data_IF_533804494429
#
_entry.id   IF_533804494429
#
_cell.length_a   1.000
_cell.length_b   1.000
_cell.length_c   1.000
_cell.angle_alpha   90.00
_cell.angle_beta   90.00
_cell.angle_gamma   90.00
#
_symmetry.space_group_name_H-M   'P 1'
#
loop_
_entity.id
_entity.type
_entity.pdbx_description
1 polymer ?
#
# COMPACT_ATOMS: atom_id res chain seq x y z
N UNK A 1 -5.41 -14.23 -12.07
CA UNK A 1 -4.40 -13.11 -12.33
C UNK A 1 -5.64 -11.96 -11.77
N UNK A 2 -5.03 -10.74 -10.97
CA UNK A 2 -5.68 -9.39 -10.53
C UNK A 2 -6.82 -10.04 -9.55
N UNK A 3 -6.37 -10.93 -8.31
CA UNK A 3 -7.56 -11.34 -7.52
C UNK A 3 -6.33 -10.97 -6.19
N UNK A 4 -7.28 -10.50 -5.04
CA UNK A 4 -6.79 -11.07 -4.01
C UNK A 4 -7.80 -12.21 -2.98
N UNK A 5 -6.50 -12.59 -2.49
CA UNK A 5 -7.18 -13.99 -1.98
C UNK A 5 -6.60 -13.88 -0.58
N UNK A 6 -7.21 -13.58 0.64
CA UNK A 6 -7.44 -13.10 2.00
C UNK A 6 -8.65 -13.62 2.80
N UNK A 7 -7.86 -14.10 4.05
CA UNK A 7 -8.71 -14.46 5.26
C UNK A 7 -9.64 -15.61 5.02
N UNK A 8 -8.88 -16.37 4.39
CA UNK A 8 -9.41 -17.94 3.89
C UNK A 8 -8.63 -19.22 5.22
N UNK A 9 -9.30 -19.58 5.52
CA UNK A 9 -8.93 -21.20 6.47
C UNK A 9 -9.40 -22.69 5.90
N UNK A 10 -8.39 -22.87 5.86
CA UNK A 10 -8.34 -24.66 5.30
C UNK A 10 -7.81 -25.57 6.78
N UNK A 11 -8.93 -26.84 6.48
CA UNK A 11 -8.74 -27.62 7.82
C UNK A 11 -7.58 -28.28 8.02
N UNK A 12 -6.61 -28.12 6.62
CA UNK A 12 -5.22 -29.04 6.47
C UNK A 12 -4.00 -28.01 5.50
N UNK A 13 -5.02 -28.32 4.58
CA UNK A 13 -3.58 -27.81 3.24
C UNK A 13 -4.56 -26.98 2.42
N UNK A 14 -3.51 -25.86 1.82
CA UNK A 14 -3.51 -24.64 0.82
C UNK A 14 -4.74 -23.71 1.53
N UNK A 15 -4.53 -23.22 2.55
CA UNK A 15 -5.37 -21.96 3.01
C UNK A 15 -6.14 -21.16 1.79
N UNK A 16 -5.22 -20.59 1.24
CA UNK A 16 -5.63 -19.47 -0.13
C UNK A 16 -5.42 -20.75 -1.44
N UNK A 17 -5.00 -21.87 -2.09
CA UNK A 17 -4.90 -22.39 -3.01
C UNK A 17 -4.39 -23.56 -2.38
N UNK A 18 -4.76 -24.74 -2.83
CA UNK A 18 -4.20 -26.18 -2.76
C UNK A 18 -3.94 -26.64 -4.21
N UNK A 19 -3.01 -26.61 -5.33
CA UNK A 19 -2.38 -27.15 -6.33
C UNK A 19 -2.15 -28.21 -6.33
N UNK A 20 -2.53 -29.34 -6.84
CA UNK A 20 -2.13 -30.50 -7.02
C UNK A 20 -1.66 -31.32 -8.35
N UNK A 21 -1.78 -30.70 -9.15
CA UNK A 21 -1.63 -31.17 -10.61
C UNK A 21 -2.28 -30.16 -11.45
N UNK A 22 -1.47 -30.02 -12.67
CA UNK A 22 -1.38 -29.07 -13.66
C UNK A 22 -0.70 -27.95 -13.91
N UNK A 23 -0.62 -27.21 -15.04
CA UNK A 23 -0.12 -25.18 -15.07
C UNK A 23 -0.63 -24.82 -14.24
N UNK A 24 -0.32 -24.22 -13.46
CA UNK A 24 -1.48 -22.72 -12.58
C UNK A 24 -0.35 -21.48 -12.72
N UNK A 25 -1.27 -20.54 -13.08
CA UNK A 25 -0.45 -19.00 -13.32
C UNK A 25 -0.96 -17.73 -12.52
N UNK A 26 -0.24 -17.04 -11.33
CA UNK A 26 -0.68 -16.39 -10.71
C UNK A 26 0.03 -15.54 -11.00
N UNK A 27 -0.48 -14.38 -11.23
CA UNK A 27 -0.27 -13.16 -11.90
C UNK A 27 -1.05 -12.06 -10.87
N UNK A 28 -0.24 -11.18 -11.03
CA UNK A 28 -0.72 -10.13 -9.96
C UNK A 28 -1.70 -10.27 -8.75
N UNK A 29 -1.72 -11.00 -8.41
CA UNK A 29 -2.23 -11.65 -7.16
C UNK A 29 -1.51 -10.82 -5.68
N UNK A 30 -2.62 -10.87 -4.69
CA UNK A 30 -2.50 -10.68 -3.32
C UNK A 30 -2.72 -11.80 -2.45
N UNK A 31 -1.77 -12.31 -1.96
CA UNK A 31 -2.50 -14.22 -1.44
C UNK A 31 -1.89 -13.34 -0.04
N UNK A 32 -2.70 -13.15 0.78
CA UNK A 32 -2.51 -12.89 1.94
C UNK A 32 -3.29 -13.23 3.34
N UNK A 33 -2.64 -13.50 4.79
CA UNK A 33 -3.33 -13.63 5.77
C UNK A 33 -4.76 -14.70 5.94
N UNK A 34 -3.88 -15.69 4.83
CA UNK A 34 -4.55 -17.28 4.74
C UNK A 34 -3.86 -18.42 5.80
N UNK A 35 -4.97 -19.48 6.13
CA UNK A 35 -4.31 -20.04 7.15
C UNK A 35 -4.36 -21.61 6.71
N UNK A 36 -3.83 -22.35 7.13
CA UNK A 36 -4.14 -24.08 7.08
C UNK A 36 -3.72 -24.56 8.25
N UNK A 37 -4.91 -25.15 8.94
CA UNK A 37 -4.87 -25.89 10.49
C UNK A 37 -4.00 -27.09 9.93
N UNK A 38 -3.83 -28.09 11.53
CA UNK A 38 -2.89 -29.43 11.20
C UNK A 38 -3.54 -30.28 10.65
N UNK A 39 -4.95 -30.29 10.51
CA UNK A 39 -5.66 -31.29 9.78
C UNK A 39 -5.59 -32.78 10.97
N UNK A 40 -5.64 -33.63 10.19
CA UNK A 40 -5.07 -35.16 11.05
C UNK A 40 -3.54 -35.13 11.36
N UNK A 41 -2.51 -34.13 10.64
CA UNK A 41 -1.47 -34.07 10.51
C UNK A 41 -0.89 -33.13 11.99
N UNK A 42 0.94 -33.19 12.65
CA UNK A 42 1.32 -32.31 13.38
C UNK A 42 1.30 -31.09 12.93
N UNK A 43 0.70 -30.55 11.87
CA UNK A 43 1.07 -29.05 11.29
C UNK A 43 0.31 -28.86 10.08
N UNK A 44 -0.18 -27.64 9.88
CA UNK A 44 -1.08 -27.41 8.85
C UNK A 44 0.02 -27.36 7.44
N UNK A 45 -0.59 -26.91 6.39
CA UNK A 45 0.49 -27.21 5.05
C UNK A 45 -0.12 -25.96 3.93
N UNK A 46 1.16 -24.85 3.91
CA UNK A 46 0.72 -24.05 2.57
C UNK A 46 -0.45 -23.12 3.49
N UNK A 47 -0.42 -22.24 4.47
CA UNK A 47 -1.51 -21.38 4.81
C UNK A 47 -1.35 -20.61 3.42
N UNK A 48 -0.52 -20.49 2.65
CA UNK A 48 -0.88 -19.87 1.34
C UNK A 48 -1.21 -20.75 0.17
N UNK A 49 0.12 -21.34 -0.04
CA UNK A 49 0.03 -22.35 -0.86
C UNK A 49 -0.18 -23.59 -0.92
N UNK A 50 -0.33 -24.50 -1.18
CA UNK A 50 -0.07 -25.93 -0.91
C UNK A 50 0.44 -26.64 -2.72
N UNK A 51 1.12 -26.85 -2.80
CA UNK A 51 2.08 -27.44 -3.79
C UNK A 51 1.92 -28.95 -3.45
N UNK A 52 1.46 -29.85 -4.48
CA UNK A 52 1.72 -31.75 -4.49
C UNK A 52 2.86 -31.82 -5.60
N UNK A 53 2.84 -31.80 -6.67
CA UNK A 53 3.36 -32.21 -8.03
C UNK A 53 3.88 -31.41 -8.96
N UNK A 54 2.95 -30.59 -9.12
CA UNK A 54 3.48 -29.12 -10.31
C UNK A 54 3.04 -27.93 -9.96
N UNK A 55 4.68 -27.43 -9.86
CA UNK A 55 5.05 -26.30 -9.51
C UNK A 55 3.97 -25.19 -10.44
N UNK A 56 3.78 -24.01 -9.50
CA UNK A 56 2.49 -23.34 -10.33
C UNK A 56 3.99 -21.91 -10.88
N UNK A 57 3.90 -21.22 -12.09
CA UNK A 57 4.30 -19.89 -12.07
C UNK A 57 3.83 -18.76 -11.56
N UNK A 58 4.63 -17.87 -11.03
CA UNK A 58 4.19 -16.73 -10.29
C UNK A 58 5.41 -15.34 -10.54
N UNK A 59 4.55 -14.80 -11.09
CA UNK A 59 4.79 -13.27 -11.18
C UNK A 59 4.31 -12.15 -10.95
N UNK A 60 4.61 -11.03 -10.86
CA UNK A 60 3.69 -9.69 -10.55
C UNK A 60 3.42 -9.66 -9.16
N UNK A 61 3.75 -10.86 -8.12
CA UNK A 61 2.37 -11.24 -7.11
C UNK A 61 3.29 -10.80 -5.75
N UNK A 62 2.07 -10.74 -4.93
CA UNK A 62 3.00 -10.65 -3.36
C UNK A 62 2.11 -11.82 -2.76
N UNK A 63 2.97 -12.22 -1.65
CA UNK A 63 2.41 -13.79 -0.93
C UNK A 63 2.99 -13.44 0.67
N UNK A 64 2.53 -13.02 1.44
CA UNK A 64 2.89 -12.37 2.57
C UNK A 64 1.82 -12.94 3.64
N UNK A 65 2.58 -12.86 5.33
CA UNK A 65 1.34 -12.97 6.19
C UNK A 65 0.43 -14.38 6.08
N UNK A 66 0.65 -15.64 5.55
CA UNK A 66 0.09 -16.72 5.78
C UNK A 66 0.66 -17.72 6.73
N UNK A 67 -0.32 -18.53 7.08
CA UNK A 67 -0.19 -19.24 8.29
C UNK A 67 -0.37 -20.86 8.28
N UNK A 68 0.92 -21.28 8.91
CA UNK A 68 0.57 -23.24 9.24
C UNK A 68 0.22 -22.81 10.74
N UNK A 69 -1.19 -23.68 11.37
CA UNK A 69 -1.02 -23.96 12.66
C UNK A 69 -0.46 -25.10 13.17
N UNK A 70 0.34 -25.43 13.99
CA UNK A 70 0.81 -26.62 15.00
C UNK A 70 -0.13 -27.20 15.83
N UNK A 71 -0.45 -27.96 16.00
CA UNK A 71 -1.32 -28.96 17.13
C UNK A 71 -0.79 -28.39 18.32
N UNK A 72 -1.51 -28.12 19.53
CA UNK A 72 -1.65 -27.80 20.65
C UNK A 72 -1.12 -25.96 20.79
N UNK A 73 -0.65 -25.73 19.20
CA UNK A 73 0.03 -24.42 19.61
C UNK A 73 -1.42 -23.70 19.63
N UNK A 74 -1.87 -22.59 20.41
CA UNK A 74 -2.33 -21.80 20.01
C UNK A 74 -1.98 -20.52 19.06
N UNK A 75 -0.58 -20.51 19.10
CA UNK A 75 0.07 -19.47 18.16
C UNK A 75 0.30 -20.16 16.67
N UNK A 76 -0.29 -19.62 15.66
CA UNK A 76 0.46 -19.92 14.52
C UNK A 76 1.94 -19.84 14.55
N UNK A 77 2.77 -21.39 14.03
CA UNK A 77 3.99 -21.50 14.09
C UNK A 77 4.57 -20.81 12.20
N UNK A 78 5.63 -19.84 12.15
CA UNK A 78 5.76 -19.09 11.02
C UNK A 78 6.35 -20.53 10.35
N UNK A 79 6.09 -21.88 10.43
CA UNK A 79 6.83 -22.85 9.69
C UNK A 79 6.11 -23.33 8.39
N UNK A 80 5.67 -22.69 6.98
CA UNK A 80 5.46 -23.69 5.96
C UNK A 80 3.86 -22.51 5.98
N UNK A 81 4.16 -21.26 6.75
CA UNK A 81 3.09 -20.08 6.20
C UNK A 81 2.72 -19.64 5.04
N UNK A 82 4.08 -19.50 4.11
CA UNK A 82 3.25 -19.25 2.70
C UNK A 82 3.20 -20.03 1.68
N UNK A 83 3.90 -20.94 1.95
CA UNK A 83 3.86 -22.21 0.96
C UNK A 83 4.71 -23.38 1.49
N UNK A 84 3.75 -24.61 1.05
CA UNK A 84 4.91 -25.78 0.99
C UNK A 84 4.50 -26.49 0.00
N UNK A 85 5.90 -27.20 -0.69
CA UNK A 85 6.24 -27.43 -2.08
C UNK A 85 6.72 -26.67 -2.77
N UNK A 86 7.27 -26.83 -4.11
CA UNK A 86 7.77 -25.74 -5.36
C UNK A 86 6.99 -24.86 -6.08
N UNK A 87 7.60 -23.84 -6.32
CA UNK A 87 7.15 -22.38 -6.50
C UNK A 87 7.91 -22.13 -8.01
N UNK A 88 7.33 -21.43 -9.24
CA UNK A 88 8.43 -21.76 -10.22
C UNK A 88 8.32 -19.99 -10.15
N UNK A 89 9.58 -19.10 -9.52
CA UNK A 89 9.54 -17.66 -9.91
C UNK A 89 9.30 -17.02 -11.35
N UNK A 90 8.54 -16.47 -11.90
CA UNK A 90 8.77 -15.30 -13.08
C UNK A 90 9.18 -14.22 -12.72
N UNK A 91 9.46 -13.86 -11.49
CA UNK A 91 10.23 -12.42 -10.92
C UNK A 91 9.02 -11.78 -10.56
N UNK A 92 9.64 -10.31 -9.88
CA UNK A 92 8.72 -9.97 -9.68
C UNK A 92 7.82 -9.74 -8.35
N UNK A 93 7.74 -10.96 -7.54
CA UNK A 93 7.09 -11.07 -6.31
C UNK A 93 8.10 -10.62 -5.78
N UNK A 94 6.95 -10.58 -4.24
CA UNK A 94 6.66 -10.33 -3.05
C UNK A 94 6.23 -10.92 -2.17
N UNK A 95 6.98 -11.64 -1.73
CA UNK A 95 7.36 -13.09 -0.58
C UNK A 95 8.06 -13.04 1.02
N UNK A 96 6.91 -12.60 1.53
CA UNK A 96 8.01 -12.47 2.86
C UNK A 96 8.10 -13.76 3.54
N UNK A 97 9.12 -13.86 4.81
CA UNK A 97 9.32 -14.84 5.24
C UNK A 97 10.30 -16.37 4.71
N UNK A 98 10.52 -16.17 3.80
CA UNK A 98 10.98 -17.42 3.06
C UNK A 98 12.00 -17.83 3.75
N UNK A 99 12.95 -17.11 4.75
CA UNK A 99 14.17 -17.65 5.39
C UNK A 99 13.63 -18.80 6.53
N UNK A 100 12.14 -18.61 7.32
CA UNK A 100 11.88 -19.56 7.97
C UNK A 100 10.94 -20.42 7.70
N UNK A 101 10.54 -20.24 6.16
CA UNK A 101 9.26 -21.10 5.86
C UNK A 101 10.41 -21.97 4.43
N UNK A 102 11.01 -23.15 5.39
CA UNK A 102 11.78 -24.25 4.83
C UNK A 102 10.98 -25.32 3.75
N UNK A 103 9.87 -25.30 4.11
CA UNK A 103 8.82 -25.68 3.13
C UNK A 103 8.85 -25.16 1.69
N UNK A 104 8.89 -24.08 1.35
CA UNK A 104 8.69 -23.41 0.26
C UNK A 104 9.74 -23.03 -0.48
N UNK A 105 10.00 -24.13 -1.44
CA UNK A 105 10.99 -23.74 -2.81
C UNK A 105 10.61 -22.96 -3.46
N UNK A 106 11.53 -21.36 -3.38
CA UNK A 106 11.79 -20.95 -5.18
C UNK A 106 12.48 -21.25 -6.01
N UNK A 107 12.03 -21.57 -6.81
CA UNK A 107 12.67 -21.67 -8.15
C UNK A 107 12.63 -20.63 -9.11
N UNK A 108 13.51 -20.91 -10.39
CA UNK A 108 12.99 -20.18 -11.30
C UNK A 108 13.65 -18.52 -11.42
N UNK A 109 13.07 -17.56 -12.08
CA UNK A 109 13.67 -16.05 -12.28
C UNK A 109 13.53 -15.89 -10.87
N UNK A 110 14.54 -15.36 -9.75
CA UNK A 110 14.10 -14.73 -8.40
C UNK A 110 14.58 -13.51 -8.26
N UNK A 111 15.53 -13.12 -9.88
CA UNK A 111 16.82 -11.93 -8.84
C UNK A 111 15.94 -10.60 -8.97
N UNK A 112 14.67 -10.64 -9.61
CA UNK A 112 13.89 -9.31 -9.24
C UNK A 112 13.10 -9.15 -8.66
N UNK A 113 12.82 -10.94 -7.41
CA UNK A 113 11.66 -11.28 -6.44
C UNK A 113 12.00 -10.00 -5.27
N UNK A 114 11.48 -9.31 -4.27
CA UNK A 114 11.76 -8.67 -3.06
C UNK A 114 11.23 -10.28 -1.94
N UNK A 115 12.53 -11.07 -1.63
CA UNK A 115 12.50 -11.73 -0.78
C UNK A 115 12.29 -11.40 0.53
N UNK A 116 11.90 -12.07 1.78
CA UNK A 116 12.05 -11.64 3.16
C UNK A 116 11.57 -10.46 3.58
N UNK A 117 10.71 -9.63 2.66
CA UNK A 117 10.13 -8.27 3.07
C UNK A 117 8.53 -8.67 3.55
N UNK A 118 8.27 -7.48 4.16
CA UNK A 118 6.79 -7.42 4.76
C UNK A 118 6.03 -6.28 3.83
N UNK A 119 4.94 -7.09 3.27
CA UNK A 119 4.94 -5.24 2.48
C UNK A 119 3.92 -4.91 3.13
N UNK A 120 3.76 -3.09 2.93
CA UNK A 120 2.92 -2.48 3.76
C UNK A 120 0.97 -2.50 3.26
N UNK A 121 0.57 -3.41 3.61
CA UNK A 121 -0.83 -3.03 3.41
C UNK A 121 -1.37 -2.67 3.82
N UNK A 122 -2.89 -2.01 3.51
CA UNK A 122 -3.97 -1.68 4.33
C UNK A 122 -4.98 -3.11 5.00
N UNK A 123 -5.56 -2.80 6.11
CA UNK A 123 -6.93 -4.33 6.29
C UNK A 123 -7.67 -4.01 5.06
N UNK A 124 -8.50 -5.48 5.11
CA UNK A 124 -9.26 -5.63 4.10
C UNK A 124 -10.59 -4.90 3.54
N UNK A 125 -10.68 -4.16 2.71
CA UNK A 125 -11.49 -3.08 2.35
C UNK A 125 -12.45 -3.94 1.04
N UNK A 126 -13.55 -3.11 0.98
CA UNK A 126 -14.48 -3.20 0.14
C UNK A 126 -14.65 -2.15 -0.74
N UNK A 127 -14.43 -2.05 -2.07
CA UNK A 127 -14.16 -1.09 -3.38
C UNK A 127 -15.76 -0.86 -3.16
N UNK A 128 -16.27 0.46 -3.30
CA UNK A 128 -17.33 1.15 -3.84
C UNK A 128 -17.97 0.51 -5.12
N UNK A 129 -17.01 0.99 -6.12
CA UNK A 129 -17.88 1.37 -7.22
C UNK A 129 -17.42 -0.26 -7.37
N UNK A 130 -16.61 -1.44 -7.64
CA UNK A 130 -15.96 -2.74 -8.03
C UNK A 130 -17.49 -3.43 -7.52
N UNK A 131 -17.61 -3.51 -5.81
CA UNK A 131 -17.67 -4.21 -4.95
C UNK A 131 -16.83 -5.64 -4.52
N UNK A 132 -15.42 -5.53 -4.62
CA UNK A 132 -14.71 -6.22 -4.81
C UNK A 132 -13.69 -6.25 -3.43
N UNK A 133 -13.29 -6.97 -2.63
CA UNK A 133 -12.44 -6.94 -1.86
C UNK A 133 -10.81 -7.07 -1.90
N UNK A 134 -10.28 -5.69 -1.19
CA UNK A 134 -9.03 -5.67 -1.32
C UNK A 134 -8.12 -4.95 -0.91
N UNK A 135 -6.51 -5.67 -0.41
CA UNK A 135 -6.11 -4.81 0.02
C UNK A 135 -5.38 -3.47 -0.40
N UNK A 136 -5.32 -2.52 -0.24
CA UNK A 136 -4.65 -1.14 -0.92
C UNK A 136 -3.36 -0.91 -0.39
N UNK A 137 -2.32 -0.83 -1.28
CA UNK A 137 -0.66 -0.84 -0.89
C UNK A 137 -0.66 0.97 -0.26
N UNK A 138 -0.21 1.03 0.80
CA UNK A 138 0.42 1.90 1.37
C UNK A 138 1.57 2.59 0.74
N UNK A 139 2.01 4.23 1.11
CA UNK A 139 2.92 4.89 0.39
C UNK A 139 4.23 5.01 0.37
N UNK A 140 4.56 4.33 1.42
CA UNK A 140 5.58 4.07 2.01
C UNK A 140 6.08 2.22 1.32
N UNK A 141 5.37 1.63 0.88
CA UNK A 141 5.20 0.52 0.48
C UNK A 141 5.92 0.15 -0.95
N UNK A 142 7.38 -0.63 -0.73
CA UNK A 142 7.93 -1.29 -1.61
C UNK A 142 7.41 -1.84 -2.81
N UNK A 143 6.30 -2.23 -3.11
CA UNK A 143 5.71 -3.07 -3.95
C UNK A 143 4.84 -1.96 -5.38
N UNK A 144 5.06 -0.67 -4.44
CA UNK A 144 4.62 0.50 -5.88
C UNK A 144 5.85 0.13 -6.58
N UNK A 145 5.16 0.59 -8.30
CA UNK A 145 5.78 0.96 -9.27
C UNK A 145 7.09 -0.15 -9.18
N UNK A 146 6.86 -1.43 -8.88
CA UNK A 146 7.96 -2.23 -8.89
C UNK A 146 7.49 -3.70 -9.49
N UNK A 147 6.76 -4.01 -9.93
CA UNK A 147 6.11 -5.20 -10.67
C UNK A 147 7.23 -5.04 -12.62
N UNK A 148 6.86 -5.98 -13.21
CA UNK A 148 7.72 -6.53 -14.25
C UNK A 148 7.25 -4.95 -15.29
N UNK A 149 8.03 -3.85 -15.71
CA UNK A 149 8.16 -2.73 -16.89
C UNK A 149 6.52 -3.00 -17.89
N UNK A 150 6.43 -1.97 -17.95
CA UNK A 150 5.68 -2.26 -18.76
C UNK A 150 3.88 -3.02 -18.19
N UNK A 151 4.38 -3.27 -16.87
CA UNK A 151 3.14 -4.28 -16.63
C UNK A 151 2.87 -5.55 -17.38
N UNK A 152 4.02 -6.14 -18.08
CA UNK A 152 4.52 -7.29 -18.86
C UNK A 152 4.01 -8.58 -18.27
N UNK A 153 3.20 -9.63 -18.55
CA UNK A 153 2.69 -10.86 -18.26
C UNK A 153 3.58 -11.81 -18.36
N UNK A 154 3.49 -12.89 -17.58
CA UNK A 154 4.15 -14.18 -17.55
C UNK A 154 4.28 -14.70 -19.44
N UNK A 155 3.22 -14.25 -20.01
CA UNK A 155 3.29 -15.20 -21.28
C UNK A 155 3.06 -13.45 -22.72
N UNK A 156 4.05 -13.28 -21.93
CA UNK A 156 4.20 -11.68 -22.74
C UNK A 156 3.25 -10.82 -23.26
N UNK A 157 1.88 -10.74 -22.73
CA UNK A 157 1.29 -9.46 -22.98
C UNK A 157 1.22 -8.74 -21.78
N UNK A 158 0.64 -8.05 -21.78
CA UNK A 158 0.16 -6.49 -20.48
C UNK A 158 -1.08 -6.36 -20.17
N UNK A 159 -1.27 -6.29 -18.73
CA UNK A 159 -2.62 -5.88 -18.17
C UNK A 159 -2.68 -4.56 -17.95
N UNK A 160 -3.61 -4.04 -18.80
CA UNK A 160 -4.19 -2.77 -18.31
C UNK A 160 -5.29 -2.36 -17.31
N UNK A 161 -5.47 -3.19 -16.52
CA UNK A 161 -6.38 -2.79 -15.75
C UNK A 161 -6.07 -4.09 -14.24
N UNK A 162 -6.57 -3.33 -13.30
CA UNK A 162 -6.38 -3.97 -12.25
C UNK A 162 -7.39 -4.59 -11.57
N UNK A 163 -7.38 -5.57 -10.23
CA UNK A 163 -8.63 -6.09 -9.72
C UNK A 163 -9.55 -5.61 -10.14
N UNK A 164 -9.64 -4.16 -9.87
CA UNK A 164 -11.06 -3.18 -9.45
C UNK A 164 -11.38 -2.52 -10.97
N UNK A 165 -10.97 -3.22 -11.79
CA UNK A 165 -10.78 -2.68 -13.20
C UNK A 165 -10.93 -1.28 -13.33
N UNK A 166 -9.86 -0.78 -12.64
CA UNK A 166 -8.63 0.66 -12.62
C UNK A 166 -7.65 0.22 -13.55
N UNK A 167 -7.52 1.27 -14.40
CA UNK A 167 -6.14 1.39 -15.39
C UNK A 167 -4.83 1.05 -14.73
N UNK A 168 -3.75 0.74 -15.08
CA UNK A 168 -2.53 0.68 -14.81
C UNK A 168 -1.81 0.37 -15.75
N UNK A 169 -0.16 1.40 -15.86
CA UNK A 169 0.10 1.65 -14.65
C UNK A 169 -0.16 2.76 -14.07
N UNK A 170 0.09 3.57 -12.76
CA UNK A 170 -0.27 4.93 -12.08
C UNK A 170 0.59 4.87 -11.86
N UNK A 171 1.66 6.06 -11.83
CA UNK A 171 3.16 6.24 -10.97
C UNK A 171 2.47 6.43 -9.33
N UNK A 172 2.51 6.00 -8.76
CA UNK A 172 2.32 5.67 -7.22
C UNK A 172 3.80 6.04 -6.39
N UNK A 173 4.52 6.47 -6.96
CA UNK A 173 5.29 6.89 -5.90
C UNK A 173 6.27 7.80 -5.81
N UNK A 174 6.05 8.64 -6.83
CA UNK A 174 6.43 10.10 -7.19
C UNK A 174 8.00 10.37 -8.15
N UNK A 175 8.19 9.08 -8.59
CA UNK A 175 9.67 8.65 -9.22
C UNK A 175 9.92 9.30 -10.03
N UNK A 176 8.62 9.71 -10.88
CA UNK A 176 8.52 10.10 -12.50
C UNK A 176 8.20 9.60 -13.48
N UNK A 177 8.00 7.70 -13.47
CA UNK A 177 7.64 7.12 -13.57
C UNK A 177 6.60 6.13 -13.58
N UNK A 178 5.55 5.54 -14.03
CA UNK A 178 4.47 4.82 -13.76
C UNK A 178 4.97 3.29 -14.29
N UNK A 179 5.03 2.61 -13.34
CA UNK A 179 4.97 1.16 -12.91
C UNK A 179 4.29 0.51 -12.60
N UNK A 180 3.69 -0.73 -13.03
CA UNK A 180 2.70 -1.36 -12.72
C UNK A 180 3.14 -2.05 -11.11
N UNK A 181 2.22 -2.07 -10.16
CA UNK A 181 2.48 -2.50 -8.78
C UNK A 181 1.99 -4.03 -8.63
N UNK A 182 2.96 -4.67 -7.85
CA UNK A 182 2.99 -6.18 -7.18
C UNK A 182 1.68 -6.11 -7.18
N UNK A 183 0.93 -7.61 -6.89
CA UNK A 183 -0.24 -8.18 -6.62
C UNK A 183 -1.37 -7.15 -7.29
N UNK A 184 -2.37 -6.96 -6.95
CA UNK A 184 -3.73 -7.54 -7.03
C UNK A 184 -4.56 -5.93 -7.86
N UNK A 185 -3.94 -5.16 -7.16
CA UNK A 185 -4.48 -3.58 -7.11
C UNK A 185 -3.17 -2.63 -7.14
N UNK A 186 -3.40 -1.94 -8.59
CA UNK A 186 -2.71 -0.32 -8.54
C UNK A 186 -3.21 0.12 -7.34
N UNK A 187 -2.10 1.16 -6.80
CA UNK A 187 -2.00 2.08 -6.07
C UNK A 187 -2.43 3.31 -6.51
N UNK A 188 -3.51 4.00 -6.19
CA UNK A 188 -4.24 5.54 -6.73
C UNK A 188 -3.82 6.37 -5.92
N UNK A 189 -3.15 7.99 -6.12
CA UNK A 189 -2.78 8.65 -5.14
C UNK A 189 -3.85 10.14 -5.83
N UNK A 190 -3.97 10.71 -5.39
CA UNK A 190 -4.45 11.97 -5.12
C UNK A 190 -3.46 13.54 -4.74
N UNK A 191 -3.50 14.84 -5.31
CA UNK A 191 -3.14 15.63 -5.10
C UNK A 191 -3.50 16.35 -3.74
N UNK A 192 -3.00 17.57 -3.07
CA UNK A 192 -3.49 18.84 -2.07
C UNK A 192 -2.54 19.87 -2.82
N UNK A 193 -3.27 20.83 -3.23
CA UNK A 193 -3.10 22.04 -3.70
C UNK A 193 -3.35 22.89 -2.24
N UNK A 194 -1.80 23.69 -1.82
CA UNK A 194 -2.54 24.14 -0.76
C UNK A 194 -2.00 25.76 -0.74
N UNK A 195 -2.47 26.77 -0.93
CA UNK A 195 -1.97 28.00 -1.42
C UNK A 195 -2.44 29.00 0.23
N UNK A 196 -1.23 29.61 0.21
CA UNK A 196 -0.51 30.75 1.66
C UNK A 196 -1.15 32.06 0.88
N UNK A 197 -1.58 32.88 1.68
CA UNK A 197 -1.51 34.21 1.38
C UNK A 197 -1.53 35.20 2.79
N UNK A 198 -0.72 36.30 2.75
CA UNK A 198 -0.74 37.53 3.49
C UNK A 198 0.50 36.66 4.86
N UNK A 199 0.42 37.81 5.91
CA UNK A 199 1.19 38.01 6.81
C UNK A 199 2.61 37.82 6.29
N UNK A 200 3.89 38.81 7.04
CA UNK A 200 5.38 38.54 6.55
C UNK A 200 5.87 37.15 6.50
N UNK A 201 5.23 36.37 7.73
CA UNK A 201 5.66 34.63 7.23
C UNK A 201 4.70 33.59 7.61
N UNK A 202 4.61 32.85 7.44
CA UNK A 202 3.89 31.51 7.24
C UNK A 202 4.76 30.04 7.36
N UNK A 203 3.88 29.42 8.22
CA UNK A 203 4.41 27.99 8.39
C UNK A 203 3.04 26.89 8.13
N UNK A 204 3.11 26.20 6.85
CA UNK A 204 2.14 24.63 7.24
C UNK A 204 2.41 24.00 7.41
N UNK A 205 2.14 23.38 8.70
CA UNK A 205 2.75 21.74 9.24
C UNK A 205 2.22 20.97 8.52
N UNK A 206 2.42 19.77 8.14
CA UNK A 206 1.29 19.30 7.62
C UNK A 206 1.70 17.54 7.96
N UNK A 207 1.19 16.08 8.62
CA UNK A 207 1.14 15.15 9.01
C UNK A 207 2.22 14.21 8.17
N UNK A 208 3.38 13.86 8.67
CA UNK A 208 4.42 13.14 7.93
C UNK A 208 3.75 11.88 7.18
N UNK A 209 4.20 11.76 6.15
CA UNK A 209 5.71 12.00 5.69
C UNK A 209 5.66 13.10 4.67
N UNK A 210 4.87 14.05 4.67
CA UNK A 210 4.82 15.63 4.28
C UNK A 210 5.72 16.47 4.45
N UNK A 211 6.76 17.38 3.48
CA UNK A 211 7.19 18.47 4.14
C UNK A 211 6.27 19.38 4.51
N UNK A 212 6.72 20.57 5.29
CA UNK A 212 5.67 21.58 6.02
C UNK A 212 6.10 22.13 4.59
N UNK A 213 4.76 22.96 4.11
CA UNK A 213 4.46 24.44 3.70
C UNK A 213 5.10 25.47 3.73
N UNK A 214 6.75 26.09 3.08
CA UNK A 214 7.07 27.35 3.31
C UNK A 214 6.85 28.28 2.34
N UNK A 215 6.34 27.76 1.24
CA UNK A 215 5.93 28.78 0.10
C UNK A 215 4.62 28.81 0.05
N UNK A 216 4.12 30.18 -0.74
CA UNK A 216 3.13 30.70 -0.82
C UNK A 216 2.00 29.78 -1.92
N UNK A 217 2.77 28.72 -2.21
CA UNK A 217 1.65 27.45 -3.02
C UNK A 217 2.59 26.54 -2.74
N UNK A 218 2.09 25.04 -2.35
CA UNK A 218 2.80 24.07 -1.98
C UNK A 218 1.48 23.12 -2.74
N UNK A 219 2.43 22.68 -3.58
CA UNK A 219 1.55 21.13 -4.51
C UNK A 219 2.12 19.70 -3.76
N UNK A 220 1.40 19.24 -3.32
CA UNK A 220 1.17 18.03 -2.40
C UNK A 220 1.00 16.77 -3.80
N UNK A 221 1.62 15.82 -4.45
CA UNK A 221 1.35 14.84 -5.52
C UNK A 221 1.14 13.14 -4.74
N UNK A 222 0.95 12.42 -5.34
CA UNK A 222 1.32 10.89 -4.71
C UNK A 222 0.72 10.93 -3.63
N UNK A 223 -0.39 11.61 -2.81
CA UNK A 223 -1.01 11.06 -1.62
C UNK A 223 -1.93 9.81 -1.96
N UNK A 224 -1.77 8.36 -0.87
CA UNK A 224 -2.50 7.58 -1.30
C UNK A 224 -4.26 8.30 -1.27
N UNK A 225 -4.99 7.58 -1.92
CA UNK A 225 -6.08 7.57 -1.58
C UNK A 225 -6.78 6.65 0.11
N UNK A 226 -7.53 7.36 0.33
CA UNK A 226 -8.07 7.48 2.01
C UNK A 226 -7.22 7.45 2.96
N UNK A 227 -5.51 8.42 2.29
CA UNK A 227 -4.48 8.70 3.64
C UNK A 227 -5.74 10.01 4.26
N UNK A 228 -5.12 10.10 5.78
CA UNK A 228 -6.02 11.25 6.61
C UNK A 228 -4.13 12.34 6.61
N UNK A 229 -4.82 13.20 6.14
CA UNK A 229 -3.99 14.80 6.72
C UNK A 229 -4.09 15.35 7.35
N UNK A 230 -3.59 16.09 8.65
CA UNK A 230 -3.72 17.01 9.41
C UNK A 230 -2.52 18.03 8.99
N UNK A 231 -3.19 19.38 8.29
CA UNK A 231 -2.72 20.79 8.02
C UNK A 231 -2.94 21.28 9.37
N UNK A 232 -1.77 21.76 10.16
CA UNK A 232 -1.47 22.48 11.32
C UNK A 232 -0.81 24.33 10.89
N UNK A 233 -1.23 25.63 10.83
CA UNK A 233 -1.06 26.52 10.31
C UNK A 233 -0.24 27.41 12.03
N UNK A 234 1.23 27.14 11.38
CA UNK A 234 2.20 28.12 12.16
C UNK A 234 2.20 29.29 11.71
N UNK A 235 1.98 29.94 13.15
CA UNK A 235 2.56 31.94 12.84
C UNK A 235 3.71 31.92 12.94
N UNK A 236 4.40 32.27 12.29
CA UNK A 236 6.00 33.16 12.52
C UNK A 236 6.16 34.80 11.87
N UNK A 237 7.26 35.52 12.39
CA UNK A 237 7.33 36.87 11.67
C UNK A 237 6.56 37.68 12.28
N UNK A 238 5.84 37.39 13.10
CA UNK A 238 4.99 38.46 13.69
C UNK A 238 3.66 38.08 12.68
N UNK A 239 3.03 37.28 12.02
CA UNK A 239 1.89 37.17 11.73
C UNK A 239 1.01 36.83 12.73
N UNK A 240 -0.33 36.74 12.14
CA UNK A 240 -1.90 35.94 12.80
C UNK A 240 -2.13 34.72 11.93
N UNK A 241 -2.78 34.07 12.50
CA UNK A 241 -3.26 32.75 11.06
C UNK A 241 -4.76 33.39 11.25
N UNK A 242 -5.16 33.96 9.79
CA UNK A 242 -6.77 34.28 10.00
C UNK A 242 -7.80 33.13 9.73
N UNK A 243 -7.59 32.30 8.80
CA UNK A 243 -8.36 30.92 8.80
C UNK A 243 -8.01 30.31 7.46
N UNK A 244 -8.84 29.09 7.50
CA UNK A 244 -8.65 28.43 6.70
C UNK A 244 -10.06 28.81 5.45
N UNK A 245 -9.98 27.88 3.98
CA UNK A 245 -10.86 28.42 3.00
C UNK A 245 -10.40 27.11 2.14
N UNK A 246 -11.56 26.90 1.03
CA UNK A 246 -11.50 25.43 0.20
C UNK A 246 -11.88 24.10 1.07
N UNK A 247 -11.60 23.45 0.98
CA UNK A 247 -11.60 22.26 1.64
C UNK A 247 -11.38 21.94 3.31
N UNK A 248 -10.61 23.16 3.20
CA UNK A 248 -10.92 23.53 5.24
C UNK A 248 -11.24 25.25 5.17
N UNK A 249 -11.74 24.89 6.45
CA UNK A 249 -12.48 26.31 7.48
C UNK A 249 -12.50 26.46 8.64
N UNK A 250 -12.48 27.56 9.08
CA UNK A 250 -12.43 27.65 10.50
C UNK A 250 -10.57 27.95 10.57
N UNK A 251 -10.44 27.86 11.99
CA UNK A 251 -9.16 28.62 12.25
C UNK A 251 -8.43 27.84 13.26
N UNK A 252 -9.08 26.36 13.47
CA UNK A 252 -8.58 25.04 13.87
C UNK A 252 -7.31 24.43 12.95
N UNK A 253 -6.71 23.31 13.40
CA UNK A 253 -5.99 22.59 12.59
C UNK A 253 -7.30 22.11 11.36
N UNK A 254 -6.94 21.34 10.55
CA UNK A 254 -7.92 21.22 9.56
C UNK A 254 -7.57 19.84 9.27
N UNK A 255 -8.07 18.28 9.70
CA UNK A 255 -7.79 17.29 9.45
C UNK A 255 -8.73 16.90 7.65
N UNK A 256 -7.88 16.52 6.55
CA UNK A 256 -8.79 16.34 5.44
C UNK A 256 -8.76 14.65 5.45
N UNK A 257 -9.52 13.97 4.69
CA UNK A 257 -9.75 12.52 4.14
C UNK A 257 -9.57 12.79 2.75
N UNK A 258 -8.52 12.32 2.02
CA UNK A 258 -7.62 12.06 0.49
C UNK A 258 -8.22 11.02 -0.25
N UNK A 259 -9.87 11.52 -0.60
CA UNK A 259 -10.14 10.68 -1.55
C UNK A 259 -10.30 10.67 -2.88
N UNK A 260 -9.86 12.26 -3.31
CA UNK A 260 -9.82 12.41 -4.59
C UNK A 260 -8.78 14.00 -4.29
N UNK A 261 -8.33 14.90 -5.51
CA UNK A 261 -7.69 15.84 -5.37
C UNK A 261 -8.49 16.72 -4.67
N UNK A 262 -7.32 17.63 -3.50
CA UNK A 262 -8.26 18.80 -2.69
C UNK A 262 -7.60 19.97 -3.03
N UNK A 263 -8.13 20.86 -2.43
CA UNK A 263 -7.53 22.62 -2.61
C UNK A 263 -8.06 23.21 -1.11
N UNK A 264 -6.71 23.61 -0.65
CA UNK A 264 -6.50 24.32 0.97
C UNK A 264 -6.14 25.89 0.40
N UNK A 265 -7.17 26.74 1.02
CA UNK A 265 -6.80 28.08 0.90
C UNK A 265 -5.98 28.48 2.49
N UNK A 266 -5.12 28.85 2.82
CA UNK A 266 -4.39 29.26 4.51
C UNK A 266 -4.55 30.96 4.16
N UNK A 267 -4.66 31.41 5.18
CA UNK A 267 -4.46 32.94 5.48
C UNK A 267 -3.91 33.68 6.78
N UNK A 268 -2.81 34.26 6.50
CA UNK A 268 -2.44 35.21 7.88
C UNK A 268 -2.40 36.48 7.00
N UNK A 269 -2.73 37.45 8.57
CA UNK A 269 -2.16 38.97 8.60
C UNK A 269 -1.16 38.86 9.31
N UNK A 270 -0.57 40.41 9.28
CA UNK A 270 0.14 41.01 9.87
C UNK A 270 -0.04 41.02 11.03
N UNK A 271 -0.01 40.52 12.20
CA UNK A 271 -0.18 40.73 13.85
C UNK A 271 0.51 41.92 14.21
N UNK A 272 -0.28 42.48 15.41
CA UNK A 272 -0.25 43.72 15.97
C UNK A 272 1.27 43.79 15.92
N UNK A 273 2.18 44.78 15.61
CA UNK A 273 3.26 45.01 16.36
C UNK A 273 3.61 45.45 17.50
N UNK A 274 3.74 45.03 18.68
CA UNK A 274 3.12 45.23 19.73
C UNK A 274 4.69 46.50 20.30
N UNK A 275 5.58 46.43 19.33
CA UNK A 275 6.51 47.88 19.57
C UNK A 275 5.91 49.53 18.42
N UNK A 276 4.65 48.98 17.77
CA UNK A 276 3.49 49.80 17.78
C UNK A 276 2.37 50.54 17.93
N UNK A 277 2.20 50.68 18.89
CA UNK A 277 1.34 51.06 20.48
C UNK A 277 2.37 52.03 21.29
N UNK A 278 3.06 53.40 20.81
CA UNK A 278 3.33 54.07 21.42
C UNK A 278 1.97 55.00 21.61
N UNK A 279 1.08 55.08 22.34
CA UNK A 279 0.33 55.90 22.73
C UNK A 279 0.75 57.00 23.08
N UNK A 280 1.25 58.43 22.59
CA UNK A 280 1.66 59.21 22.17
C UNK A 280 1.09 60.43 20.86
N UNK A 281 -0.10 60.54 20.87
CA UNK A 281 -0.60 61.66 20.46
C UNK A 281 -1.52 62.86 21.51
#
# INVERSE_FOLDING_TARGET
>A
RNSTLSGNQAGQRGGAIAHIQGQAELEFVTLVYNEAGPGDSSFGQGGGIYVAEAAPDIGNSIIAYNSAQAVGSPVAVPVGGNCVGTIDSQGYNSISATLFDNQCQIVGQTQNDSLNVSPALTPLQIDAFSGQRFHALRRVNQEIDSARPNCQTIRDGALSIDQLRRFRPIEGNGAGSAECDRGAVEARTVGLDLLVSGGPGFQIDISNPYAACTEPSCLYRYIPIGATLTLTPQSSGGSQFTGWSGDCSGTASCTLQMSEDRYVGASFSAGADPLFDDGFE
#
